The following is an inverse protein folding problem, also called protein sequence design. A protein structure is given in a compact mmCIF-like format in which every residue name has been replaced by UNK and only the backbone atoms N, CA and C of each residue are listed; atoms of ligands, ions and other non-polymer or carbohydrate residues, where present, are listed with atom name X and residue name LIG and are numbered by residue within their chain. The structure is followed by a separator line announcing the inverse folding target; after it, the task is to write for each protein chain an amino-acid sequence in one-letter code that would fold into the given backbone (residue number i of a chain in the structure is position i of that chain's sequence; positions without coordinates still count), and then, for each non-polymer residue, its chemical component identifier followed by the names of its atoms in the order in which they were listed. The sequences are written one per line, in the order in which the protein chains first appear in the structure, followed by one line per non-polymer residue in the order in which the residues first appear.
data_IF_144026506121
#
_entry.id   IF_144026506121
#
_cell.length_a   1.000
_cell.length_b   1.000
_cell.length_c   1.000
_cell.angle_alpha   90.00
_cell.angle_beta   90.00
_cell.angle_gamma   90.00
#
_symmetry.space_group_name_H-M   'P 1'
#
loop_
_entity.id
_entity.type
_entity.pdbx_description
1 polymer ?
#
# COMPACT_ATOMS: atom_id res chain seq x y z
N UNK A 1 -14.39 0.55 -25.88
CA UNK A 1 -12.95 0.12 -24.43
C UNK A 1 -12.91 0.76 -23.70
N UNK A 2 -12.10 2.47 -23.62
CA UNK A 2 -12.00 3.66 -22.56
C UNK A 2 -13.52 3.80 -21.93
N UNK A 3 -14.59 3.82 -22.53
CA UNK A 3 -15.66 3.83 -21.96
C UNK A 3 -16.14 2.87 -20.99
N UNK A 4 -15.49 1.65 -21.15
CA UNK A 4 -16.08 0.62 -20.04
C UNK A 4 -15.03 0.40 -18.81
N UNK A 5 -13.81 0.72 -19.02
CA UNK A 5 -12.86 1.04 -17.78
C UNK A 5 -13.19 2.32 -17.18
N UNK A 6 -13.98 3.23 -17.58
CA UNK A 6 -14.69 4.59 -17.01
C UNK A 6 -15.66 4.17 -15.96
N UNK A 7 -16.74 3.16 -16.21
CA UNK A 7 -17.27 2.39 -15.48
C UNK A 7 -16.65 1.63 -14.19
N UNK A 8 -15.75 1.04 -14.60
CA UNK A 8 -15.29 -0.42 -14.07
C UNK A 8 -14.42 0.64 -12.66
N UNK A 9 -13.88 1.54 -12.33
CA UNK A 9 -13.20 2.24 -11.76
C UNK A 9 -14.24 2.76 -10.71
N UNK A 10 -15.69 3.81 -11.42
CA UNK A 10 -16.83 3.74 -10.49
C UNK A 10 -17.52 2.82 -9.89
N UNK A 11 -17.39 1.57 -9.74
CA UNK A 11 -18.23 0.45 -9.63
C UNK A 11 -16.91 0.01 -8.67
N UNK A 12 -15.65 -0.02 -8.37
CA UNK A 12 -14.61 -0.81 -7.19
C UNK A 12 -15.48 0.11 -6.07
N UNK A 13 -15.65 1.61 -6.21
CA UNK A 13 -15.76 2.06 -5.14
C UNK A 13 -16.36 1.95 -4.17
N UNK A 14 -17.68 0.83 -4.79
CA UNK A 14 -18.88 0.81 -4.27
C UNK A 14 -19.17 -0.21 -3.20
N UNK A 15 -18.44 -1.25 -4.03
CA UNK A 15 -18.25 -2.68 -4.15
C UNK A 15 -16.99 -3.22 -2.74
N UNK A 16 -16.23 -2.09 -2.10
CA UNK A 16 -15.21 -2.52 -0.83
C UNK A 16 -16.28 -2.50 0.36
N UNK A 17 -17.17 -1.52 0.46
CA UNK A 17 -18.25 -1.02 1.65
C UNK A 17 -19.34 -2.08 1.47
N UNK A 18 -19.55 -3.03 0.87
CA UNK A 18 -21.02 -3.98 0.68
C UNK A 18 -20.78 -5.57 0.58
N UNK A 19 -19.46 -6.09 1.27
CA UNK A 19 -19.48 -7.80 1.47
C UNK A 19 -19.65 -7.39 3.28
N UNK A 20 -20.00 -7.00 3.87
CA UNK A 20 -20.60 -7.38 5.78
C UNK A 20 -21.93 -8.35 5.12
N UNK A 21 -21.21 -9.34 4.43
CA UNK A 21 -22.55 -10.16 4.74
C UNK A 21 -22.58 -10.68 6.63
N UNK A 22 -24.19 -10.56 6.24
CA UNK A 22 -24.15 -10.84 8.05
C UNK A 22 -24.46 -12.57 8.44
N UNK A 23 -23.57 -12.92 8.81
CA UNK A 23 -23.53 -14.49 9.40
C UNK A 23 -22.51 -14.73 10.02
N UNK A 24 -21.81 -14.29 11.38
CA UNK A 24 -21.67 -14.74 12.88
C UNK A 24 -20.88 -13.68 13.61
N UNK A 25 -21.75 -13.26 14.56
CA UNK A 25 -21.54 -12.49 15.67
C UNK A 25 -21.02 -12.81 16.90
N UNK A 26 -19.50 -13.54 16.46
CA UNK A 26 -19.35 -13.89 17.93
C UNK A 26 -17.46 -12.70 18.20
N UNK A 27 -17.53 -12.00 19.27
CA UNK A 27 -16.25 -11.13 19.07
C UNK A 27 -16.01 -9.79 18.19
N UNK A 28 -16.62 -8.69 18.15
CA UNK A 28 -16.13 -7.82 17.60
C UNK A 28 -15.32 -6.90 18.17
N UNK A 29 -14.07 -7.65 18.63
CA UNK A 29 -13.03 -7.32 18.91
C UNK A 29 -12.40 -6.69 17.50
N UNK A 30 -12.65 -5.46 17.50
CA UNK A 30 -11.93 -4.75 16.11
C UNK A 30 -10.67 -5.17 15.78
N UNK A 31 -10.86 -6.30 14.52
CA UNK A 31 -9.47 -7.06 14.01
C UNK A 31 -8.67 -5.99 13.13
N UNK A 32 -7.68 -5.72 14.24
CA UNK A 32 -7.12 -4.62 13.53
C UNK A 32 -5.54 -5.32 12.51
N UNK A 33 -5.24 -4.97 11.26
CA UNK A 33 -4.34 -5.65 10.87
C UNK A 33 -3.24 -5.14 10.91
N UNK A 34 -2.30 -6.08 11.61
CA UNK A 34 -1.46 -6.20 12.57
C UNK A 34 0.34 -5.60 11.26
N UNK A 35 -0.41 -6.08 9.88
CA UNK A 35 0.50 -5.62 9.01
C UNK A 35 0.84 -3.95 9.37
N UNK A 36 -0.41 -2.93 9.81
CA UNK A 36 -0.16 -1.63 9.81
C UNK A 36 0.55 -1.19 10.98
N UNK A 37 0.61 -1.84 11.96
CA UNK A 37 1.27 -1.16 13.26
C UNK A 37 2.86 -1.76 12.61
N UNK A 38 3.29 -2.94 12.05
CA UNK A 38 4.98 -3.28 12.01
C UNK A 38 5.49 -2.22 10.67
N UNK A 39 4.72 -1.86 9.55
CA UNK A 39 5.11 -1.10 8.43
C UNK A 39 5.29 0.18 8.96
N UNK A 40 4.43 0.91 9.88
CA UNK A 40 4.84 2.02 10.60
C UNK A 40 6.28 1.89 11.44
N UNK A 41 6.12 0.48 12.16
CA UNK A 41 8.20 0.89 12.71
C UNK A 41 8.79 0.25 11.74
N UNK A 42 8.82 -0.16 10.70
CA UNK A 42 9.88 -0.41 9.36
C UNK A 42 9.67 1.13 8.99
N UNK A 43 9.12 1.58 8.51
CA UNK A 43 9.12 2.92 7.69
C UNK A 43 10.25 3.72 8.86
N UNK A 44 10.49 3.58 10.00
CA UNK A 44 11.70 4.07 10.81
C UNK A 44 12.74 4.12 10.55
N UNK A 45 13.25 2.44 9.81
CA UNK A 45 14.95 2.41 9.47
C UNK A 45 15.36 3.14 8.48
N UNK A 46 16.92 3.12 8.77
CA UNK A 46 17.37 4.25 7.95
C UNK A 46 17.77 4.32 6.74
N UNK A 47 18.13 2.46 6.52
CA UNK A 47 17.56 2.07 4.99
C UNK A 47 16.06 2.49 4.09
N UNK A 48 15.35 2.20 4.87
CA UNK A 48 14.07 2.42 3.98
C UNK A 48 14.03 4.05 4.13
N UNK A 49 14.44 5.25 4.73
CA UNK A 49 14.14 6.32 5.21
C UNK A 49 14.60 6.64 3.59
N UNK A 50 16.11 6.45 3.42
CA UNK A 50 16.58 6.59 2.43
C UNK A 50 15.81 6.64 0.88
N UNK A 51 15.79 5.48 0.63
CA UNK A 51 14.95 4.89 -0.13
C UNK A 51 13.26 5.81 -0.61
N UNK A 52 12.89 5.67 0.78
CA UNK A 52 11.44 6.64 0.46
C UNK A 52 12.12 7.95 0.22
N UNK A 53 13.43 8.92 0.20
CA UNK A 53 13.44 9.98 0.31
C UNK A 53 13.82 9.90 -1.51
N UNK A 54 14.20 9.00 -2.11
CA UNK A 54 14.15 8.84 -3.13
C UNK A 54 13.26 8.93 -4.30
N UNK A 55 12.00 7.90 -3.54
CA UNK A 55 11.02 7.85 -4.04
C UNK A 55 10.53 8.59 -3.88
N UNK A 56 10.37 9.82 -2.80
CA UNK A 56 9.60 10.97 -3.38
C UNK A 56 9.97 11.97 -3.98
N UNK A 57 11.61 12.22 -4.02
CA UNK A 57 12.02 13.14 -4.98
C UNK A 57 11.66 12.48 -6.70
N UNK A 58 11.92 11.13 -7.29
CA UNK A 58 11.10 10.80 -8.28
C UNK A 58 9.44 11.58 -8.44
N UNK A 59 9.03 10.93 -7.11
CA UNK A 59 7.37 11.62 -7.46
C UNK A 59 7.14 13.10 -7.76
N UNK A 60 8.50 14.10 -7.16
CA UNK A 60 8.02 15.23 -7.32
C UNK A 60 8.02 15.62 -8.91
N UNK A 61 9.55 14.66 -9.32
CA UNK A 61 9.86 14.79 -11.10
C UNK A 61 8.50 14.80 -12.02
N UNK A 62 8.14 13.62 -11.27
CA UNK A 62 6.99 13.32 -12.43
C UNK A 62 6.08 14.05 -12.32
N UNK A 63 5.66 14.86 -11.18
CA UNK A 63 4.15 15.09 -11.27
C UNK A 63 4.54 16.53 -11.66
N UNK A 64 5.99 17.31 -11.57
CA UNK A 64 6.22 18.15 -11.79
C UNK A 64 6.18 18.76 -13.85
N UNK A 65 6.30 17.81 -14.25
CA UNK A 65 5.97 17.50 -15.89
C UNK A 65 5.35 16.43 -16.40
N UNK A 66 3.92 16.62 -16.86
CA UNK A 66 3.09 15.81 -17.32
C UNK A 66 3.94 15.34 -18.74
N UNK A 67 4.44 15.70 -19.19
CA UNK A 67 4.73 15.49 -20.28
C UNK A 67 6.18 14.31 -20.47
N UNK A 68 6.81 14.06 -19.13
CA UNK A 68 7.67 12.97 -19.10
C UNK A 68 6.98 11.54 -19.10
N UNK A 69 8.16 11.03 -19.35
CA UNK A 69 7.96 9.28 -19.96
C UNK A 69 8.49 8.21 -18.48
N UNK A 70 9.53 9.31 -18.02
CA UNK A 70 9.51 8.56 -16.83
C UNK A 70 8.45 7.82 -15.70
N UNK A 71 9.44 6.59 -15.52
CA UNK A 71 8.22 6.11 -14.31
C UNK A 71 9.01 5.48 -12.50
N UNK A 72 8.38 5.90 -11.33
CA UNK A 72 9.17 5.73 -10.55
C UNK A 72 8.45 4.57 -10.18
N UNK A 73 8.73 3.58 -11.19
CA UNK A 73 8.51 2.06 -10.53
C UNK A 73 9.91 1.84 -9.89
N UNK A 74 10.96 1.99 -10.25
CA UNK A 74 12.01 1.32 -9.66
C UNK A 74 12.18 1.77 -7.96
N UNK A 75 12.18 2.68 -7.78
CA UNK A 75 12.37 3.70 -6.23
C UNK A 75 11.31 2.89 -5.70
N UNK A 76 10.32 2.59 -6.42
CA UNK A 76 8.56 2.15 -5.69
C UNK A 76 9.26 0.96 -5.17
N UNK A 77 9.77 -0.30 -6.14
CA UNK A 77 10.02 -1.50 -5.73
C UNK A 77 11.01 -1.57 -4.52
N UNK A 78 12.20 -0.38 -4.72
CA UNK A 78 13.42 -0.37 -3.99
C UNK A 78 12.66 -0.30 -2.53
N UNK A 79 11.99 0.84 -2.10
CA UNK A 79 10.92 1.12 -0.91
C UNK A 79 10.17 0.00 -0.57
N UNK A 80 9.55 -0.71 -1.31
CA UNK A 80 8.52 -1.59 -0.80
C UNK A 80 9.17 -2.76 -0.54
N UNK A 81 10.62 -3.08 -1.55
CA UNK A 81 11.32 -3.99 -0.60
C UNK A 81 11.58 -4.59 0.51
N UNK A 82 12.49 -3.03 0.73
CA UNK A 82 13.43 -2.62 1.95
C UNK A 82 11.90 -2.89 3.18
N UNK A 83 10.72 -2.55 3.22
CA UNK A 83 9.57 -2.32 3.76
C UNK A 83 9.32 -4.07 3.92
N UNK A 84 9.14 -4.98 3.29
CA UNK A 84 8.59 -6.08 2.92
C UNK A 84 10.07 -6.87 4.00
N UNK A 85 10.88 -7.00 3.35
CA UNK A 85 11.90 -7.34 4.07
C UNK A 85 12.18 -7.13 5.81
N UNK A 86 11.71 -5.96 5.90
CA UNK A 86 11.22 -6.01 7.77
C UNK A 86 9.97 -6.59 8.05
N UNK A 87 8.86 -5.90 7.54
CA UNK A 87 7.83 -7.02 7.83
C UNK A 87 7.74 -8.17 7.82
N UNK A 88 8.41 -8.66 7.13
CA UNK A 88 8.11 -10.62 6.83
C UNK A 88 8.71 -11.50 7.99
N UNK A 89 9.56 -10.59 8.89
CA UNK A 89 10.10 -10.96 9.88
C UNK A 89 8.88 -11.64 11.63
N UNK A 90 7.71 -10.46 11.43
CA UNK A 90 6.82 -10.57 12.76
C UNK A 90 5.84 -10.68 11.95
N UNK A 91 5.27 -10.29 10.63
CA UNK A 91 4.31 -10.22 10.40
C UNK A 91 3.20 -11.66 11.13
N UNK A 92 4.00 -12.96 10.47
CA UNK A 92 3.40 -14.33 10.27
C UNK A 92 3.48 -14.45 11.95
N UNK A 93 3.89 -13.74 12.87
CA UNK A 93 3.51 -14.54 13.79
C UNK A 93 2.24 -13.98 14.63
N UNK A 94 1.54 -12.95 13.54
CA UNK A 94 0.57 -12.28 13.93
C UNK A 94 -0.71 -12.93 13.03
N UNK A 95 -0.79 -14.24 12.31
CA UNK A 95 -1.38 -14.12 11.43
C UNK A 95 -1.79 -15.92 11.94
N UNK A 96 -3.25 -16.16 12.00
CA UNK A 96 -3.46 -17.66 12.73
C UNK A 96 -3.97 -18.07 11.17
#
# INVERSE_FOLDING_TARGET
MYQFFTSFSAEEKEENEKIIDEEEKEDDDEIIDPMIPLKEECKKRIQCIELKTFYDACKERVNSDPSTIESCAEELYDYTSCLNHCISKDLFNHLK
#
